data_IF_129178681216
#
_entry.id   IF_129178681216
#
_cell.length_a   1.000
_cell.length_b   1.000
_cell.length_c   1.000
_cell.angle_alpha   90.00
_cell.angle_beta   90.00
_cell.angle_gamma   90.00
#
_symmetry.space_group_name_H-M   'P 1'
#
loop_
_entity.id
_entity.type
_entity.pdbx_description
1 polymer ?
#
# COMPACT_ATOMS: atom_id res chain seq x y z
N UNK A 1 -34.83 16.24 -39.24
CA UNK A 1 -34.98 16.30 -37.48
C UNK A 1 -34.47 15.08 -36.79
N UNK A 2 -34.93 13.92 -37.05
CA UNK A 2 -34.20 13.07 -36.43
C UNK A 2 -32.42 12.49 -36.55
N UNK A 3 -32.12 12.82 -37.25
CA UNK A 3 -30.49 13.04 -37.43
C UNK A 3 -30.07 13.98 -36.51
N UNK A 4 -30.46 15.16 -36.75
CA UNK A 4 -30.04 16.30 -35.76
C UNK A 4 -30.22 15.81 -33.92
N UNK A 5 -31.10 14.83 -33.66
CA UNK A 5 -31.21 14.83 -32.43
C UNK A 5 -29.89 13.70 -32.15
N UNK A 6 -30.36 12.87 -32.98
CA UNK A 6 -29.47 11.38 -33.07
C UNK A 6 -27.78 12.11 -32.43
N UNK A 7 -27.29 12.79 -33.63
CA UNK A 7 -26.43 13.69 -33.60
C UNK A 7 -25.50 14.38 -32.72
N UNK A 8 -26.55 15.39 -31.52
CA UNK A 8 -27.15 15.69 -30.35
C UNK A 8 -26.68 14.92 -28.88
N UNK A 9 -27.43 13.60 -29.51
CA UNK A 9 -26.75 12.78 -28.22
C UNK A 9 -25.59 11.78 -28.71
N UNK A 10 -24.86 11.56 -29.53
CA UNK A 10 -23.37 11.78 -29.49
C UNK A 10 -22.76 12.99 -29.73
N UNK A 11 -22.75 13.48 -29.32
CA UNK A 11 -22.19 14.78 -28.73
C UNK A 11 -22.40 14.84 -27.15
N UNK A 12 -23.07 14.57 -26.94
CA UNK A 12 -23.72 14.08 -24.99
C UNK A 12 -22.85 13.40 -24.33
N UNK A 13 -22.78 11.92 -25.40
CA UNK A 13 -22.09 11.08 -25.06
C UNK A 13 -20.26 10.95 -25.18
N UNK A 14 -20.30 11.75 -26.10
CA UNK A 14 -18.64 11.95 -26.32
C UNK A 14 -18.18 13.08 -25.26
N UNK A 15 -18.64 13.90 -25.10
CA UNK A 15 -18.08 15.09 -23.92
C UNK A 15 -18.39 14.34 -22.31
N UNK A 16 -19.41 13.51 -22.43
CA UNK A 16 -18.79 12.44 -21.09
C UNK A 16 -18.18 11.47 -21.00
N UNK A 17 -17.86 10.95 -22.09
CA UNK A 17 -16.62 9.98 -22.39
C UNK A 17 -15.49 10.30 -22.41
N UNK A 18 -14.95 11.89 -22.85
CA UNK A 18 -13.96 12.68 -22.77
C UNK A 18 -13.99 12.91 -20.99
N UNK A 19 -15.35 13.56 -20.85
CA UNK A 19 -14.74 14.39 -19.35
C UNK A 19 -14.46 12.88 -18.07
N UNK A 20 -15.30 11.89 -18.64
CA UNK A 20 -14.84 10.62 -17.92
C UNK A 20 -12.91 10.47 -17.71
N UNK A 21 -12.80 10.32 -18.85
CA UNK A 21 -11.23 9.69 -19.43
C UNK A 21 -10.10 10.81 -18.73
N UNK A 22 -10.45 12.09 -18.95
CA UNK A 22 -9.71 13.37 -17.91
C UNK A 22 -9.56 12.85 -16.44
N UNK A 23 -11.14 13.12 -16.15
CA UNK A 23 -10.77 12.12 -14.59
C UNK A 23 -10.25 11.08 -13.79
N UNK A 24 -9.82 10.24 -14.90
CA UNK A 24 -9.79 8.97 -14.67
C UNK A 24 -8.25 9.04 -14.62
N UNK A 25 -7.83 9.95 -15.96
CA UNK A 25 -6.29 10.22 -15.98
C UNK A 25 -5.38 11.16 -14.86
N UNK A 26 -6.71 12.36 -14.15
CA UNK A 26 -5.93 12.88 -13.41
C UNK A 26 -5.84 11.97 -11.90
N UNK A 27 -6.81 11.09 -11.43
CA UNK A 27 -6.70 10.68 -10.57
C UNK A 27 -5.53 9.38 -10.63
N UNK A 28 -5.44 9.05 -11.70
CA UNK A 28 -4.21 7.87 -12.18
C UNK A 28 -3.20 8.48 -11.89
N UNK A 29 -3.13 9.44 -12.31
CA UNK A 29 -1.30 10.49 -12.09
C UNK A 29 -1.36 11.08 -10.69
N UNK A 30 -2.32 11.32 -9.86
CA UNK A 30 -2.55 12.12 -8.71
C UNK A 30 -1.95 10.42 -7.64
N UNK A 31 -2.65 9.15 -7.83
CA UNK A 31 -2.22 8.04 -7.38
C UNK A 31 -1.01 7.66 -7.54
N UNK A 32 -0.49 7.72 -8.85
CA UNK A 32 0.95 7.20 -8.96
C UNK A 32 1.87 8.45 -8.25
N UNK A 33 1.24 9.67 -8.21
CA UNK A 33 2.41 10.55 -7.31
C UNK A 33 1.77 10.41 -5.35
N UNK A 34 0.98 9.40 -5.40
CA UNK A 34 0.99 9.59 -3.82
C UNK A 34 2.43 8.80 -3.39
N UNK A 35 3.03 9.45 -2.92
CA UNK A 35 4.33 9.37 -2.42
C UNK A 35 4.39 8.51 -1.15
N UNK A 36 4.72 7.35 -1.14
CA UNK A 36 5.03 6.88 0.28
C UNK A 36 4.59 7.59 1.81
N UNK A 37 3.42 7.23 1.93
CA UNK A 37 3.34 8.12 3.50
C UNK A 37 4.16 7.59 4.82
N UNK A 38 5.09 7.98 4.50
CA UNK A 38 6.39 7.46 5.51
C UNK A 38 5.66 7.31 7.21
N UNK A 39 4.70 7.51 7.16
CA UNK A 39 3.91 7.64 8.59
C UNK A 39 3.13 6.54 8.69
N UNK A 40 2.75 5.89 7.45
CA UNK A 40 2.13 4.43 7.42
C UNK A 40 2.56 3.11 6.70
N UNK A 41 2.79 2.03 7.85
CA UNK A 41 2.88 0.81 7.47
C UNK A 41 1.99 -0.31 7.41
N UNK A 42 1.76 -0.91 6.84
CA UNK A 42 0.98 -1.98 6.34
C UNK A 42 2.00 -2.96 6.57
N UNK A 43 1.40 -4.13 8.05
CA UNK A 43 2.24 -5.31 8.75
C UNK A 43 1.42 -6.35 8.97
N UNK A 44 1.70 -7.24 8.61
CA UNK A 44 0.48 -8.62 8.32
C UNK A 44 1.63 -9.79 9.68
N UNK A 45 0.85 -9.78 11.03
CA UNK A 45 1.54 -10.90 11.67
C UNK A 45 1.50 -11.77 11.95
N UNK A 46 1.79 -13.29 11.28
CA UNK A 46 1.02 -14.37 11.08
C UNK A 46 1.96 -15.46 11.64
N UNK A 47 1.46 -16.88 12.25
CA UNK A 47 1.89 -17.81 13.17
C UNK A 47 1.34 -19.05 12.41
N UNK A 48 1.78 -20.20 12.09
CA UNK A 48 1.36 -21.12 11.45
C UNK A 48 -0.39 -21.67 10.97
N UNK A 49 0.10 -20.32 9.57
CA UNK A 49 -1.07 -19.88 8.67
C UNK A 49 -1.07 -20.74 7.68
N UNK A 50 -0.35 -21.84 6.97
CA UNK A 50 -0.21 -22.57 6.66
C UNK A 50 -1.34 -22.86 5.44
N UNK A 51 -2.29 -22.60 5.72
CA UNK A 51 -3.91 -23.34 4.55
C UNK A 51 -4.34 -21.44 4.37
N UNK A 52 -4.19 -20.49 5.05
CA UNK A 52 -4.63 -19.38 4.75
C UNK A 52 -4.08 -17.96 4.39
N UNK A 53 -2.83 -18.52 4.46
CA UNK A 53 -2.18 -17.01 4.57
C UNK A 53 -1.86 -16.50 2.46
N UNK A 54 -2.00 -18.23 1.67
CA UNK A 54 -2.40 -17.26 0.26
C UNK A 54 -3.36 -16.55 0.29
N UNK A 55 -4.61 -17.10 0.85
CA UNK A 55 -5.54 -16.42 0.67
C UNK A 55 -5.65 -14.90 1.12
N UNK A 56 -5.39 -14.99 2.05
CA UNK A 56 -5.01 -13.79 2.67
C UNK A 56 -4.05 -12.26 1.80
N UNK A 57 -2.82 -13.26 1.52
CA UNK A 57 -1.85 -12.09 0.79
C UNK A 57 -2.85 -11.87 -0.74
N UNK A 58 -3.49 -13.18 -1.39
CA UNK A 58 -4.14 -12.52 -2.83
C UNK A 58 -5.43 -11.26 -2.45
N UNK A 59 -5.89 -11.76 -1.24
CA UNK A 59 -6.46 -10.90 -0.75
C UNK A 59 -6.35 -9.22 -1.05
N UNK A 60 -5.06 -9.18 -0.41
CA UNK A 60 -4.52 -8.10 0.34
C UNK A 60 -4.22 -7.22 -1.41
N UNK A 61 -3.62 -8.06 -1.95
CA UNK A 61 -3.22 -7.40 -3.35
C UNK A 61 -4.64 -7.55 -4.68
N UNK A 62 -5.68 -8.24 -4.98
CA UNK A 62 -6.28 -8.01 -5.16
C UNK A 62 -7.24 -6.79 -5.20
N UNK A 63 -7.54 -6.49 -3.86
CA UNK A 63 -8.06 -5.25 -3.58
C UNK A 63 -7.60 -4.00 -3.90
N UNK A 64 -6.19 -3.70 -4.08
CA UNK A 64 -4.69 -2.69 -3.96
C UNK A 64 -5.40 -2.38 -5.86
N UNK A 65 -5.51 -3.10 -6.67
CA UNK A 65 -5.94 -2.85 -7.97
C UNK A 65 -7.42 -2.10 -8.17
N UNK A 66 -8.01 -2.10 -6.60
CA UNK A 66 -9.25 -0.97 -6.62
C UNK A 66 -9.13 0.31 -6.71
N UNK A 67 -7.68 0.64 -6.48
CA UNK A 67 -7.33 1.70 -5.69
C UNK A 67 -7.87 2.20 -4.54
N UNK A 68 -8.49 1.62 -3.48
CA UNK A 68 -8.95 2.70 -2.32
C UNK A 68 -8.34 2.40 -1.04
N UNK A 69 -7.46 1.56 -0.66
CA UNK A 69 -6.96 1.19 0.47
C UNK A 69 -5.32 1.10 0.99
N UNK A 70 -4.27 1.19 0.39
CA UNK A 70 -2.96 1.12 0.65
C UNK A 70 -2.59 2.64 -0.01
N UNK A 71 -1.59 3.45 1.22
CA UNK A 71 -1.19 4.72 0.81
C UNK A 71 0.75 3.90 1.39
N UNK A 72 0.36 2.82 1.36
CA UNK A 72 1.85 2.25 1.40
C UNK A 72 1.76 1.08 0.28
N UNK A 73 2.19 1.19 -0.90
CA UNK A 73 2.93 0.18 -1.61
C UNK A 73 3.05 -1.37 -1.34
N UNK A 74 4.06 -0.79 -0.29
CA UNK A 74 4.75 -1.82 0.52
C UNK A 74 4.23 -2.81 1.38
N UNK A 75 3.75 -4.47 1.46
CA UNK A 75 3.33 -4.71 2.27
C UNK A 75 3.98 -5.70 2.93
N UNK A 76 4.76 -5.81 4.43
CA UNK A 76 5.40 -6.38 5.61
C UNK A 76 4.75 -7.33 5.74
N UNK A 77 4.94 -9.03 5.94
CA UNK A 77 4.80 -9.88 6.86
C UNK A 77 5.58 -10.32 7.79
N UNK A 78 5.38 -10.41 8.87
CA UNK A 78 5.89 -11.13 9.78
C UNK A 78 5.64 -12.51 10.05
N UNK A 79 6.33 -13.31 9.88
CA UNK A 79 6.41 -14.88 10.72
C UNK A 79 7.30 -15.16 11.80
N UNK A 80 5.96 -15.40 12.58
CA UNK A 80 6.41 -15.80 13.89
C UNK A 80 6.67 -16.92 14.39
N UNK A 81 7.92 -17.22 13.59
CA UNK A 81 8.64 -18.91 13.69
C UNK A 81 7.25 -19.71 13.49
N UNK A 82 7.05 -19.75 12.66
CA UNK A 82 6.07 -21.00 12.17
C UNK A 82 6.83 -22.17 11.92
N UNK A 83 5.74 -23.56 12.77
CA UNK A 83 6.42 -24.58 12.28
C UNK A 83 5.86 -25.58 11.35
N UNK A 84 5.06 -25.06 10.52
CA UNK A 84 4.71 -25.37 9.45
C UNK A 84 5.00 -24.81 7.88
N UNK A 85 4.43 -25.19 7.44
CA UNK A 85 5.00 -24.37 5.89
C UNK A 85 4.95 -23.22 5.39
N UNK A 86 4.22 -22.41 6.66
CA UNK A 86 3.64 -21.10 6.45
C UNK A 86 5.01 -20.07 5.95
N UNK A 87 6.14 -19.98 6.19
CA UNK A 87 7.44 -19.30 5.94
C UNK A 87 8.04 -19.69 3.86
N UNK A 88 7.51 -20.97 4.19
CA UNK A 88 8.03 -21.81 2.71
C UNK A 88 6.91 -20.92 1.80
N UNK A 89 5.65 -20.73 1.99
CA UNK A 89 4.74 -20.19 1.08
C UNK A 89 5.03 -18.56 1.01
N UNK A 90 5.17 -17.78 2.38
CA UNK A 90 5.51 -16.87 2.19
C UNK A 90 6.29 -16.06 1.21
N UNK A 91 7.41 -16.71 1.19
CA UNK A 91 8.98 -16.45 0.27
C UNK A 91 8.67 -16.99 -0.96
N UNK A 92 7.79 -18.09 -0.94
CA UNK A 92 7.22 -18.13 -2.62
C UNK A 92 6.49 -16.38 -3.08
N UNK A 93 5.56 -16.06 -2.11
CA UNK A 93 4.58 -14.87 -2.48
C UNK A 93 5.44 -13.68 -2.37
N UNK A 94 6.66 -13.77 -1.97
CA UNK A 94 7.46 -12.95 -1.78
C UNK A 94 8.09 -12.40 -3.45
N UNK A 95 8.47 -13.57 -3.74
CA UNK A 95 8.91 -13.15 -5.67
C UNK A 95 7.79 -13.50 -6.35
N UNK A 96 6.30 -13.60 -6.21
CA UNK A 96 5.28 -13.22 -6.86
C UNK A 96 4.91 -11.77 -7.00
N UNK A 97 4.98 -11.07 -5.99
CA UNK A 97 5.09 -9.89 -5.61
C UNK A 97 5.81 -8.64 -5.02
N UNK A 98 6.69 -7.98 -6.08
CA UNK A 98 7.48 -6.86 -5.93
C UNK A 98 7.43 -6.17 -4.63
N UNK A 99 6.38 -5.82 -3.87
CA UNK A 99 5.86 -4.76 -2.95
C UNK A 99 5.26 -5.51 -1.67
N UNK A 100 6.08 -7.00 -1.62
CA UNK A 100 5.67 -8.08 -0.76
C UNK A 100 7.19 -8.08 0.26
N UNK A 101 7.26 -7.55 1.56
CA UNK A 101 8.52 -7.85 2.40
C UNK A 101 8.22 -9.13 3.30
N UNK A 102 8.62 -10.13 3.56
CA UNK A 102 8.81 -11.30 4.36
C UNK A 102 9.46 -11.50 5.27
N UNK A 103 9.50 -10.70 6.42
CA UNK A 103 10.49 -10.94 7.96
C UNK A 103 10.03 -11.94 9.14
N UNK A 104 11.08 -12.87 9.09
CA UNK A 104 11.28 -13.42 10.20
C UNK A 104 11.28 -12.75 12.05
N UNK A 105 10.76 -13.64 12.98
CA UNK A 105 10.64 -12.90 13.94
C UNK A 105 12.35 -12.41 14.25
N UNK A 106 13.40 -12.92 13.95
CA UNK A 106 14.45 -12.25 14.25
C UNK A 106 14.43 -11.00 13.91
N UNK A 107 13.75 -10.60 12.78
CA UNK A 107 13.76 -9.38 12.16
C UNK A 107 12.80 -8.18 12.18
N UNK A 108 11.95 -8.70 13.46
CA UNK A 108 10.23 -7.91 13.85
C UNK A 108 11.22 -6.35 14.10
N UNK A 109 12.23 -5.86 14.63
CA UNK A 109 12.70 -4.62 14.90
C UNK A 109 12.97 -4.17 13.41
N UNK A 110 12.91 -4.30 12.00
CA UNK A 110 12.89 -3.31 11.08
C UNK A 110 11.78 -3.00 10.60
N UNK A 111 10.73 -3.38 11.26
CA UNK A 111 9.40 -2.85 11.00
C UNK A 111 8.91 -1.65 11.32
N UNK A 112 9.92 -0.79 12.61
CA UNK A 112 9.81 0.00 13.18
C UNK A 112 10.90 1.18 12.52
N UNK A 113 12.35 0.87 12.03
CA UNK A 113 13.43 1.54 11.48
C UNK A 113 12.96 2.70 10.76
N UNK A 114 11.96 2.62 9.88
CA UNK A 114 11.11 3.29 8.94
C UNK A 114 10.81 4.85 9.98
N UNK A 115 10.40 4.54 11.23
CA UNK A 115 9.54 5.38 11.81
C UNK A 115 10.05 6.38 12.44
N UNK A 116 11.35 6.03 13.29
CA UNK A 116 12.52 6.13 14.09
C UNK A 116 13.10 7.55 13.77
N UNK A 117 12.83 8.03 12.70
CA UNK A 117 13.76 9.10 11.84
C UNK A 117 13.24 10.43 12.20
N UNK A 118 11.74 10.79 12.12
CA UNK A 118 10.93 11.56 12.35
C UNK A 118 10.57 12.41 13.43
N UNK A 119 11.46 11.56 14.69
CA UNK A 119 11.08 12.09 15.97
C UNK A 119 11.97 13.82 15.66
N UNK A 120 12.02 14.88 16.12
CA UNK A 120 12.63 16.41 16.06
C UNK A 120 13.52 15.85 17.85
N UNK A 121 14.78 15.61 17.71
CA UNK A 121 15.31 15.72 18.66
C UNK A 121 14.57 17.09 19.42
N UNK A 122 14.08 16.74 20.85
CA UNK A 122 13.69 17.86 22.08
C UNK A 122 15.01 18.33 22.11
N UNK A 123 15.41 19.52 21.69
CA UNK A 123 16.21 20.82 22.10
C UNK A 123 15.51 21.11 23.61
N UNK A 124 16.07 20.89 24.56
CA UNK A 124 16.42 21.72 26.00
C UNK A 124 17.28 21.01 27.26
N UNK A 125 18.21 20.38 26.64
CA UNK A 125 19.18 20.08 27.47
C UNK A 125 20.08 21.23 27.19
N UNK A 126 19.66 22.56 28.10
CA UNK A 126 20.33 23.63 28.59
C UNK A 126 19.25 24.60 29.16
N UNK A 127 19.82 24.96 30.23
CA UNK A 127 19.54 25.69 31.49
C UNK A 127 20.57 25.55 32.43
N UNK A 128 21.95 25.96 32.07
CA UNK A 128 22.65 26.39 33.13
C UNK A 128 22.65 26.14 34.46
N UNK A 129 24.06 25.24 34.47
CA UNK A 129 25.41 25.64 35.82
C UNK A 129 25.46 27.21 35.33
N UNK A 130 25.90 27.99 36.66
CA UNK A 130 26.00 29.28 36.41
C UNK A 130 25.10 30.40 37.02
N UNK A 131 24.74 31.31 37.78
CA UNK A 131 25.70 31.53 38.44
C UNK A 131 25.12 31.26 40.04
#
# INVERSE_FOLDING_TARGET
>A
MLNNIFEGLIYIFAVYGAVTIIFNFINFVIRYRSVENKGVKLVLIVKNQEKTIEGIIRNIYSKDTTGRMMCSERVTVLDMNSADQTLEILKKLEQDYEHLDVLTENERDKIFEGFVQDEPVSSKDNKLKTV
#
